data_IF_223975773883
#
_entry.id   IF_223975773883
#
_cell.length_a   1.000
_cell.length_b   1.000
_cell.length_c   1.000
_cell.angle_alpha   90.00
_cell.angle_beta   90.00
_cell.angle_gamma   90.00
#
_symmetry.space_group_name_H-M   'P 1'
#
loop_
_entity.id
_entity.type
_entity.pdbx_description
1 polymer ?
#
# COMPACT_ATOMS: atom_id res chain seq x y z
N UNK A 1 30.52 10.29 16.01
CA UNK A 1 29.10 10.13 16.82
C UNK A 1 27.91 10.02 16.04
N UNK A 2 27.48 11.76 15.91
CA UNK A 2 26.48 11.86 15.21
C UNK A 2 25.82 11.50 13.79
N UNK A 3 27.07 11.34 12.86
CA UNK A 3 27.33 10.77 11.47
C UNK A 3 27.10 9.01 11.76
N UNK A 4 27.73 8.53 12.82
CA UNK A 4 27.85 6.70 12.65
C UNK A 4 26.40 6.46 13.54
N UNK A 5 25.65 6.98 14.20
CA UNK A 5 24.10 6.71 14.70
C UNK A 5 23.28 7.15 13.40
N UNK A 6 23.34 8.15 12.18
CA UNK A 6 22.97 8.62 11.21
C UNK A 6 22.75 7.38 10.05
N UNK A 7 24.18 6.80 10.36
CA UNK A 7 24.53 5.76 9.21
C UNK A 7 23.93 4.39 9.43
N UNK A 8 23.67 4.22 11.09
CA UNK A 8 23.39 3.25 11.47
C UNK A 8 21.83 2.64 11.47
N UNK A 9 21.40 3.92 11.53
CA UNK A 9 19.61 4.24 11.35
C UNK A 9 19.08 4.34 10.63
N UNK A 10 19.80 4.32 8.98
CA UNK A 10 19.66 4.37 7.60
C UNK A 10 19.93 2.70 6.95
N UNK A 11 21.04 2.13 7.70
CA UNK A 11 21.77 0.94 7.40
C UNK A 11 20.29 0.33 7.70
N UNK A 12 19.58 0.64 8.85
CA UNK A 12 18.41 -0.71 9.57
C UNK A 12 17.45 -0.30 8.97
N UNK A 13 17.43 1.08 7.97
CA UNK A 13 16.32 1.16 7.57
C UNK A 13 16.31 0.67 5.85
N UNK A 14 16.89 0.59 5.32
CA UNK A 14 17.78 -0.14 4.29
C UNK A 14 17.07 -1.86 4.48
N UNK A 15 18.44 -2.09 5.46
CA UNK A 15 17.84 -3.46 5.36
C UNK A 15 16.21 -4.30 5.78
N UNK A 16 15.49 -3.25 6.23
CA UNK A 16 13.77 -3.20 6.48
C UNK A 16 13.15 -3.10 4.91
N UNK A 17 13.54 -2.11 4.38
CA UNK A 17 12.94 -2.07 3.07
C UNK A 17 13.28 -3.15 2.20
N UNK A 18 14.41 -3.71 1.90
CA UNK A 18 14.61 -5.14 1.19
C UNK A 18 13.65 -5.67 1.99
N UNK A 19 13.41 -6.08 2.92
CA UNK A 19 12.62 -6.90 3.35
C UNK A 19 10.75 -6.70 2.97
N UNK A 20 10.44 -5.42 2.89
CA UNK A 20 9.01 -4.67 2.17
C UNK A 20 9.10 -5.30 0.88
N UNK A 21 10.28 -5.04 0.06
CA UNK A 21 10.14 -5.23 -1.40
C UNK A 21 9.98 -6.91 -1.38
N UNK A 22 11.18 -8.37 -0.99
CA UNK A 22 10.72 -9.26 -0.97
C UNK A 22 8.67 -10.00 -0.60
N UNK A 23 8.57 -8.92 0.47
CA UNK A 23 7.08 -8.94 0.71
C UNK A 23 5.99 -8.78 -0.10
N UNK A 24 6.64 -7.56 -0.58
CA UNK A 24 5.50 -6.75 -1.77
C UNK A 24 5.64 -7.83 -2.95
N UNK A 25 6.33 -8.68 -3.19
CA UNK A 25 6.33 -9.52 -4.45
C UNK A 25 5.49 -10.79 -4.17
N UNK A 26 6.00 -11.15 -2.57
CA UNK A 26 5.04 -12.40 -2.15
C UNK A 26 3.87 -11.99 -2.29
N UNK A 27 3.52 -11.18 -2.26
CA UNK A 27 1.55 -10.50 -2.27
C UNK A 27 1.31 -11.09 -3.21
N UNK A 28 1.78 -11.82 -4.50
CA UNK A 28 1.12 -11.47 -5.17
C UNK A 28 0.88 -12.87 -5.40
N UNK A 29 1.36 -14.26 -4.53
CA UNK A 29 1.22 -15.37 -4.64
C UNK A 29 0.25 -15.58 -3.73
N UNK A 30 -0.95 -16.48 -4.26
CA UNK A 30 -2.20 -16.85 -3.37
C UNK A 30 -1.88 -17.81 -2.40
N UNK A 31 -2.15 -17.44 -1.11
CA UNK A 31 -2.31 -18.02 0.22
C UNK A 31 -1.39 -17.79 0.87
N UNK A 32 -0.40 -17.51 0.37
CA UNK A 32 1.37 -16.61 0.67
C UNK A 32 0.80 -15.09 1.62
N UNK A 33 -0.23 -14.40 0.80
CA UNK A 33 -0.62 -12.86 0.87
C UNK A 33 -0.54 -12.63 2.41
N UNK A 34 -1.46 -13.74 3.17
CA UNK A 34 -2.20 -13.29 4.80
C UNK A 34 -0.56 -13.04 5.65
N UNK A 35 0.38 -14.01 5.28
CA UNK A 35 1.11 -14.23 6.04
C UNK A 35 2.09 -13.03 5.72
N UNK A 36 2.60 -12.98 4.58
CA UNK A 36 2.92 -11.80 3.87
C UNK A 36 2.66 -10.31 4.30
N UNK A 37 1.83 -10.10 4.71
CA UNK A 37 1.08 -8.56 4.58
C UNK A 37 1.24 -8.54 5.88
N UNK A 38 1.16 -9.29 6.51
CA UNK A 38 1.72 -9.25 7.88
C UNK A 38 2.98 -8.98 8.74
N UNK A 39 4.04 -9.56 7.88
CA UNK A 39 5.04 -9.03 7.72
C UNK A 39 5.58 -7.91 6.92
N UNK A 40 5.08 -7.46 6.06
CA UNK A 40 4.83 -6.94 5.24
C UNK A 40 4.83 -5.24 6.05
N UNK A 41 3.14 -5.13 6.60
CA UNK A 41 3.17 -4.02 7.69
C UNK A 41 4.01 -4.10 9.35
N UNK A 42 4.50 -5.08 9.41
CA UNK A 42 5.17 -5.00 10.67
C UNK A 42 6.71 -4.25 10.14
N UNK A 43 7.07 -4.35 9.45
CA UNK A 43 8.24 -3.81 8.63
C UNK A 43 8.21 -2.35 8.45
N UNK A 44 7.10 -1.95 7.69
CA UNK A 44 6.73 -0.61 7.38
C UNK A 44 6.54 0.06 8.68
N UNK A 45 5.75 0.12 9.50
CA UNK A 45 6.29 0.67 10.60
C UNK A 45 7.36 1.01 11.11
N UNK A 46 8.19 -0.68 11.01
CA UNK A 46 9.23 -0.16 11.46
C UNK A 46 10.36 0.68 11.24
N UNK A 47 10.45 0.91 9.73
CA UNK A 47 11.11 1.70 8.52
C UNK A 47 10.87 2.98 8.94
N UNK A 48 9.43 3.24 9.03
CA UNK A 48 9.04 4.56 9.58
C UNK A 48 9.55 4.86 10.89
N UNK A 49 10.21 4.27 11.78
CA UNK A 49 9.94 4.58 13.08
C UNK A 49 11.70 4.39 13.00
N UNK A 50 12.49 4.40 11.90
CA UNK A 50 13.96 4.26 11.87
C UNK A 50 14.49 5.94 10.75
N UNK A 51 13.24 6.03 10.25
CA UNK A 51 13.44 7.69 9.37
C UNK A 51 12.71 8.53 10.50
N UNK A 52 12.05 8.23 11.26
CA UNK A 52 11.90 9.38 12.25
C UNK A 52 12.90 9.87 13.52
N UNK A 53 13.96 8.66 13.87
CA UNK A 53 14.98 8.89 14.29
C UNK A 53 15.51 9.81 14.01
N UNK A 54 16.16 9.62 12.72
CA UNK A 54 16.75 10.01 11.67
C UNK A 54 16.57 11.87 11.55
N UNK A 55 15.20 11.84 11.31
CA UNK A 55 14.69 13.15 11.19
C UNK A 55 14.64 14.01 12.39
N UNK A 56 14.66 13.37 13.50
CA UNK A 56 14.68 13.80 15.17
C UNK A 56 16.10 14.50 15.21
N UNK A 57 17.14 13.68 14.34
CA UNK A 57 18.58 14.42 14.61
C UNK A 57 19.04 15.23 13.82
N UNK A 58 18.01 14.83 12.59
CA UNK A 58 19.03 15.91 11.18
C UNK A 58 17.77 17.48 11.33
N UNK A 59 16.69 17.12 11.54
CA UNK A 59 15.83 18.44 11.30
C UNK A 59 15.78 18.50 9.91
N UNK A 60 15.62 17.49 9.31
CA UNK A 60 15.76 17.55 7.70
C UNK A 60 14.64 17.72 7.03
N UNK A 61 13.31 18.39 6.48
CA UNK A 61 11.96 18.51 5.84
C UNK A 61 11.74 17.25 4.59
N UNK A 62 12.91 17.29 4.27
CA UNK A 62 12.60 16.13 3.34
C UNK A 62 12.32 14.45 3.67
N UNK A 63 12.81 14.04 4.73
CA UNK A 63 12.49 13.08 5.60
C UNK A 63 11.42 13.03 6.23
N UNK A 64 10.77 14.19 6.60
CA UNK A 64 9.55 14.42 7.49
C UNK A 64 8.45 13.87 5.98
N UNK A 65 8.70 14.91 5.23
CA UNK A 65 8.14 14.63 4.02
C UNK A 65 7.78 13.11 3.43
N UNK A 66 9.05 12.81 2.89
CA UNK A 66 9.08 11.36 2.84
C UNK A 66 7.98 10.33 3.67
N UNK A 67 8.31 11.25 5.11
CA UNK A 67 7.40 9.43 6.20
C UNK A 67 5.96 10.59 5.92
N UNK A 68 5.55 11.34 5.64
CA UNK A 68 4.05 11.94 5.83
C UNK A 68 3.27 11.08 4.25
N UNK A 69 3.96 11.72 3.27
CA UNK A 69 3.37 10.73 1.92
C UNK A 69 3.49 9.34 1.84
N UNK A 70 4.38 8.48 2.60
CA UNK A 70 4.52 7.02 2.61
C UNK A 70 3.23 6.70 3.62
N UNK A 71 3.04 7.35 4.86
CA UNK A 71 1.84 7.27 5.43
C UNK A 71 0.55 7.49 5.00
N UNK A 72 0.30 8.59 4.52
CA UNK A 72 -0.85 8.89 3.54
C UNK A 72 -0.98 7.74 2.38
N UNK A 73 -0.30 7.70 1.58
CA UNK A 73 -0.17 6.55 0.93
C UNK A 73 -0.40 5.32 1.24
N UNK A 74 0.18 4.30 2.64
CA UNK A 74 -0.22 3.81 3.07
C UNK A 74 -1.84 3.61 3.81
N UNK A 75 -2.28 4.44 3.72
CA UNK A 75 -3.54 5.05 4.59
C UNK A 75 -4.84 4.68 3.61
N UNK A 76 -4.50 5.17 2.53
CA UNK A 76 -5.15 5.35 0.95
C UNK A 76 -5.48 3.88 0.96
N UNK A 77 -4.31 2.68 0.69
CA UNK A 77 -4.40 1.47 0.75
C UNK A 77 -4.97 0.64 1.45
N UNK A 78 -5.14 0.87 2.91
CA UNK A 78 -6.30 0.62 4.03
C UNK A 78 -7.00 0.48 4.03
N UNK A 79 -7.62 2.00 3.56
CA UNK A 79 -9.17 2.37 3.19
C UNK A 79 -9.88 1.56 1.88
N UNK A 80 -8.81 1.82 0.84
CA UNK A 80 -9.53 0.88 -0.50
C UNK A 80 -9.54 -0.59 -0.23
N UNK A 81 -8.87 -1.35 0.54
CA UNK A 81 -9.14 -2.77 1.22
C UNK A 81 -10.52 -3.03 1.74
N UNK A 82 -10.56 -1.72 2.86
CA UNK A 82 -11.85 -1.99 3.22
C UNK A 82 -12.71 -1.71 2.79
N UNK A 83 -13.10 -0.47 1.79
CA UNK A 83 -14.28 -0.27 0.80
C UNK A 83 -14.68 -1.78 0.20
N UNK A 84 -13.25 -2.08 -0.52
CA UNK A 84 -13.62 -3.01 -1.44
C UNK A 84 -14.60 -4.15 -0.60
N UNK A 85 -13.84 -4.52 0.67
CA UNK A 85 -14.41 -5.69 1.16
C UNK A 85 -15.61 -5.37 1.52
N UNK A 86 -16.33 -4.51 1.99
CA UNK A 86 -17.70 -3.84 2.20
C UNK A 86 -18.39 -4.18 1.04
N UNK A 87 -18.10 -3.72 -0.27
CA UNK A 87 -18.94 -3.74 -1.51
C UNK A 87 -19.11 -5.07 -1.90
N UNK A 88 -18.14 -6.21 -1.48
CA UNK A 88 -18.24 -7.73 -1.65
C UNK A 88 -18.61 -8.20 -0.84
N UNK A 89 -19.26 -7.69 0.49
CA UNK A 89 -19.95 -8.27 1.46
C UNK A 89 -21.28 -7.95 1.25
N UNK A 90 -21.46 -6.39 0.60
CA UNK A 90 -23.06 -6.01 -0.10
C UNK A 90 -23.76 -7.02 -0.88
N UNK A 91 -22.45 -7.16 -1.90
CA UNK A 91 -22.18 -8.28 -3.29
C UNK A 91 -23.24 -9.24 -3.17
N UNK A 92 -22.89 -9.87 -1.53
CA UNK A 92 -22.57 -11.45 -1.33
C UNK A 92 -24.44 -11.08 -0.88
N UNK A 93 -24.86 -10.12 0.08
CA UNK A 93 -26.08 -10.11 0.35
C UNK A 93 -26.70 -9.97 -0.44
N UNK A 94 -26.73 -9.37 -1.76
CA UNK A 94 -27.86 -9.16 -2.66
C UNK A 94 -28.04 -9.55 -3.45
N UNK A 95 -27.06 -10.89 -3.85
CA UNK A 95 -27.33 -12.07 -4.31
C UNK A 95 -28.12 -13.37 -3.31
N UNK A 96 -27.69 -13.51 -2.08
CA UNK A 96 -28.75 -14.14 -1.15
C UNK A 96 -29.91 -13.81 -0.93
N UNK A 97 -30.43 -12.71 -1.17
CA UNK A 97 -31.75 -12.15 -1.04
C UNK A 97 -32.63 -12.70 -2.53
N UNK A 98 -31.72 -12.15 -3.66
CA UNK A 98 -32.67 -12.31 -5.18
C UNK A 98 -32.49 -14.09 -4.80
N UNK A 99 -31.61 -14.83 -4.10
CA UNK A 99 -32.34 -16.09 -4.27
C UNK A 99 -32.99 -16.78 -2.83
N UNK A 100 -33.70 -16.02 -2.51
CA UNK A 100 -34.28 -16.34 -1.64
C UNK A 100 -35.88 -15.79 -2.36
N UNK A 101 -35.45 -15.19 -3.41
CA UNK A 101 -37.26 -14.63 -3.63
C UNK A 101 -37.54 -15.77 -4.58
N UNK A 102 -36.48 -16.40 -5.57
CA UNK A 102 -36.21 -17.42 -6.46
C UNK A 102 -37.01 -18.71 -5.34
N UNK A 103 -36.56 -19.34 -4.55
CA UNK A 103 -37.40 -20.03 -3.66
C UNK A 103 -38.72 -19.72 -3.21
N UNK A 104 -38.87 -18.67 -3.03
CA UNK A 104 -40.11 -18.56 -2.19
C UNK A 104 -41.23 -17.95 -3.32
N UNK A 105 -40.78 -18.20 -4.69
CA UNK A 105 -41.89 -18.05 -6.04
C UNK A 105 -41.69 -16.74 -6.19
N UNK A 106 -41.45 -15.74 -5.80
CA UNK A 106 -41.59 -14.51 -6.10
C UNK A 106 -40.94 -14.00 -7.41
N UNK A 107 -40.33 -14.63 -8.01
CA UNK A 107 -39.72 -14.54 -8.87
C UNK A 107 -39.36 -15.33 -9.87
N UNK A 108 -39.38 -15.77 -11.15
CA UNK A 108 -38.55 -17.21 -11.48
C UNK A 108 -37.19 -16.59 -11.80
N UNK A 109 -36.29 -18.16 -12.21
CA UNK A 109 -35.25 -18.46 -12.67
C UNK A 109 -34.38 -17.54 -13.40
N UNK A 110 -35.24 -17.34 -14.38
CA UNK A 110 -34.99 -16.73 -15.65
C UNK A 110 -34.54 -15.38 -15.31
N UNK A 111 -35.85 -13.98 -14.78
CA UNK A 111 -35.38 -12.82 -14.50
C UNK A 111 -34.42 -12.87 -13.24
N UNK A 112 -34.38 -13.83 -12.42
CA UNK A 112 -33.20 -13.32 -11.60
C UNK A 112 -31.95 -14.06 -11.65
N UNK A 113 -31.48 -14.41 -12.58
CA UNK A 113 -30.19 -14.83 -13.17
C UNK A 113 -29.87 -13.74 -14.12
N UNK A 114 -30.90 -13.25 -14.97
CA UNK A 114 -30.39 -11.62 -15.76
C UNK A 114 -30.21 -11.33 -14.97
N UNK A 115 -30.96 -10.40 -13.53
CA UNK A 115 -30.80 -9.25 -12.38
C UNK A 115 -28.90 -9.80 -12.14
N UNK A 116 -29.04 -10.67 -11.68
CA UNK A 116 -27.53 -11.32 -11.11
C UNK A 116 -26.70 -10.89 -12.35
N UNK A 117 -26.61 -11.58 -13.75
CA UNK A 117 -25.94 -10.93 -14.25
C UNK A 117 -25.42 -9.38 -14.28
N UNK A 118 -26.48 -8.71 -14.89
CA UNK A 118 -26.66 -7.43 -14.61
C UNK A 118 -25.72 -6.49 -13.65
N UNK A 119 -26.08 -7.22 -12.37
CA UNK A 119 -25.87 -6.74 -10.87
C UNK A 119 -24.12 -6.79 -10.78
N UNK A 120 -23.64 -8.47 -11.41
CA UNK A 120 -22.46 -8.53 -11.49
C UNK A 120 -21.35 -8.11 -12.49
N UNK A 121 -22.26 -7.03 -13.69
CA UNK A 121 -21.41 -6.63 -14.63
C UNK A 121 -21.54 -5.59 -14.02
N UNK A 122 -22.04 -4.44 -13.42
CA UNK A 122 -22.45 -3.33 -12.94
C UNK A 122 -21.12 -3.55 -11.73
N UNK A 123 -21.23 -4.05 -10.58
CA UNK A 123 -20.07 -4.78 -9.35
C UNK A 123 -19.13 -4.78 -9.71
N UNK A 124 -18.68 -5.05 -11.34
CA UNK A 124 -17.38 -5.46 -11.98
C UNK A 124 -16.88 -4.22 -11.97
N UNK A 125 -17.45 -3.21 -13.10
CA UNK A 125 -17.06 -2.12 -13.35
C UNK A 125 -16.91 -0.70 -12.25
N UNK A 126 -17.91 -1.36 -11.13
CA UNK A 126 -17.34 -0.18 -10.52
C UNK A 126 -16.11 -0.66 -9.44
N UNK A 127 -15.76 -2.15 -9.30
CA UNK A 127 -14.82 -2.21 -8.80
C UNK A 127 -13.35 -2.05 -9.60
N UNK A 128 -13.42 -2.27 -10.73
CA UNK A 128 -12.24 -1.76 -12.01
C UNK A 128 -11.95 -0.38 -11.90
N UNK A 129 -13.08 0.40 -11.53
CA UNK A 129 -13.29 1.83 -11.72
C UNK A 129 -12.27 2.46 -10.35
N UNK A 130 -13.02 2.15 -9.33
CA UNK A 130 -12.31 1.99 -8.02
C UNK A 130 -10.67 1.41 -7.65
N UNK A 131 -10.29 0.12 -8.52
CA UNK A 131 -8.97 -0.30 -8.00
C UNK A 131 -7.93 0.84 -9.28
N UNK A 132 -8.58 1.66 -10.32
CA UNK A 132 -7.56 1.93 -11.02
C UNK A 132 -7.71 3.55 -10.62
N UNK A 133 -8.50 3.96 -9.91
CA UNK A 133 -8.24 5.77 -8.82
C UNK A 133 -7.57 5.22 -7.14
N UNK A 134 -7.14 4.12 -6.98
CA UNK A 134 -6.68 3.80 -5.85
C UNK A 134 -5.29 3.91 -6.00
N UNK A 135 -4.74 3.06 -7.46
CA UNK A 135 -4.05 2.57 -7.86
C UNK A 135 -2.58 3.86 -8.42
N UNK A 136 -3.83 4.78 -8.74
CA UNK A 136 -3.08 6.01 -9.66
C UNK A 136 -2.93 7.39 -8.49
N UNK A 137 -4.03 7.54 -7.34
CA UNK A 137 -3.33 7.99 -6.18
C UNK A 137 -2.40 7.64 -5.56
N UNK A 138 -2.40 6.70 -5.11
CA UNK A 138 -0.94 5.80 -4.31
C UNK A 138 0.33 5.94 -4.97
N UNK A 139 0.16 5.54 -6.14
CA UNK A 139 1.59 5.92 -7.09
C UNK A 139 1.89 7.08 -7.17
N UNK A 140 1.29 8.07 -6.92
CA UNK A 140 1.91 9.61 -6.85
C UNK A 140 2.24 9.69 -5.83
N UNK A 141 1.36 8.92 -4.59
CA UNK A 141 1.57 9.96 -3.39
C UNK A 141 2.94 9.00 -2.80
N UNK A 142 3.76 7.43 -3.54
CA UNK A 142 4.81 7.13 -3.54
C UNK A 142 5.75 7.70 -3.98
N UNK A 143 5.23 8.03 -5.54
CA UNK A 143 6.59 8.84 -6.14
C UNK A 143 7.00 10.05 -5.32
N UNK A 144 5.83 11.09 -4.79
CA UNK A 144 6.26 12.00 -4.12
C UNK A 144 7.14 11.77 -2.58
N UNK A 145 6.61 10.86 -1.94
CA UNK A 145 7.86 10.27 -0.81
C UNK A 145 9.17 10.13 -1.53
N UNK A 146 8.87 8.63 -2.72
CA UNK A 146 10.33 8.98 -3.16
C UNK A 146 11.33 10.08 -3.54
N UNK A 147 10.52 11.13 -3.93
CA UNK A 147 11.15 11.72 -4.25
C UNK A 147 11.95 12.61 -3.55
N UNK A 148 10.99 13.04 -2.37
CA UNK A 148 11.93 13.52 -1.01
C UNK A 148 12.58 12.36 -0.31
N UNK A 149 13.03 11.63 -0.19
CA UNK A 149 14.06 10.75 -0.17
C UNK A 149 15.31 10.93 -1.17
N UNK A 150 15.38 10.86 -2.28
CA UNK A 150 16.31 11.00 -3.34
C UNK A 150 16.92 12.21 -2.69
N UNK A 151 16.12 13.64 -2.72
CA UNK A 151 16.71 14.81 -2.43
C UNK A 151 17.49 15.16 -1.05
N UNK A 152 16.84 14.07 -0.33
CA UNK A 152 17.50 13.86 1.15
C UNK A 152 18.85 13.32 0.69
N UNK A 153 19.22 12.01 0.03
CA UNK A 153 20.06 11.96 -0.33
C UNK A 153 21.57 12.88 -1.03
N UNK A 154 20.49 13.45 -1.77
CA UNK A 154 21.64 14.49 -2.67
C UNK A 154 22.57 15.43 -2.26
N UNK A 155 21.39 16.14 -1.33
CA UNK A 155 21.74 17.16 0.07
C UNK A 155 23.00 16.43 0.73
N UNK A 156 22.78 15.05 1.36
CA UNK A 156 23.24 15.07 2.51
C UNK A 156 24.57 13.72 2.00
N UNK A 157 24.47 13.74 0.92
CA UNK A 157 26.05 13.00 -0.30
C UNK A 157 26.81 12.53 1.32
N UNK A 158 27.29 13.56 1.80
CA UNK A 158 28.81 13.49 2.03
C UNK A 158 28.52 12.77 3.55
N UNK A 159 27.15 12.63 4.02
CA UNK A 159 27.08 11.72 5.38
C UNK A 159 26.97 10.38 5.04
N UNK A 160 27.24 9.65 3.47
CA UNK A 160 26.90 8.18 2.91
C UNK A 160 28.62 7.56 2.26
N UNK A 161 28.49 6.95 2.58
CA UNK A 161 29.87 5.60 1.55
C UNK A 161 29.58 6.36 0.11
N UNK A 162 29.66 6.67 -0.77
CA UNK A 162 29.62 7.06 -2.26
C UNK A 162 28.49 6.27 -2.91
N UNK A 163 28.90 4.83 -2.70
CA UNK A 163 28.17 3.46 -3.26
C UNK A 163 26.97 3.55 -2.88
N UNK A 164 26.34 3.93 -1.87
CA UNK A 164 24.97 4.14 -0.83
C UNK A 164 24.40 5.07 -1.84
N UNK A 165 25.22 6.40 -1.83
CA UNK A 165 24.44 7.66 -1.89
C UNK A 165 24.21 7.60 -3.75
N UNK A 166 24.76 7.08 -4.52
CA UNK A 166 24.95 6.72 -5.61
C UNK A 166 23.47 6.01 -6.37
N UNK A 167 23.80 4.58 -5.57
CA UNK A 167 22.18 3.57 -5.55
C UNK A 167 21.30 4.47 -5.45
N UNK A 168 21.13 4.53 -4.00
CA UNK A 168 19.53 5.31 -3.24
C UNK A 168 19.62 6.71 -4.48
N UNK A 169 20.43 7.07 -4.99
CA UNK A 169 20.09 8.46 -6.22
C UNK A 169 19.43 8.05 -7.61
N UNK A 170 19.73 7.14 -8.20
CA UNK A 170 19.70 6.35 -9.03
C UNK A 170 18.24 5.39 -9.43
N UNK A 171 17.82 4.78 -8.18
CA UNK A 171 17.01 3.73 -8.07
C UNK A 171 17.48 2.31 -8.39
#
# INVERSE_FOLDING_TARGET
MLNDQVKNEFSNFGSKMYIIGICAILLIIPFVNIIASIIFFIYVIKSLGDIKRVYNQLKDKHLQDYRIYYIISFVVILVGAIVTSLLIINLIYEINEINEWVKNGDINKEDAQKWINELMINFQTSLVTLMIIEVLFTSILQTLAWHNLNIFFKENNSMFPEIIANDAIRG
#
